data_IF_960802270643
#
_entry.id   IF_960802270643
#
_cell.length_a   1.000
_cell.length_b   1.000
_cell.length_c   1.000
_cell.angle_alpha   90.00
_cell.angle_beta   90.00
_cell.angle_gamma   90.00
#
_symmetry.space_group_name_H-M   'P 1'
#
loop_
_entity.id
_entity.type
_entity.pdbx_description
1 polymer ?
#
# COMPACT_ATOMS: atom_id res chain seq x y z
N UNK A 1 0.33 -11.74 -19.11
CA UNK A 1 -0.07 -12.18 -17.62
C UNK A 1 -1.31 -11.37 -17.85
N UNK A 2 -2.05 -12.23 -18.15
CA UNK A 2 -3.57 -11.53 -17.92
C UNK A 2 -4.37 -11.43 -16.65
N UNK A 3 -3.82 -11.29 -15.76
CA UNK A 3 -4.21 -10.77 -14.11
C UNK A 3 -3.37 -9.61 -13.75
N UNK A 4 -3.12 -8.68 -13.15
CA UNK A 4 -2.32 -7.69 -12.84
C UNK A 4 -2.47 -8.73 -11.54
N UNK A 5 -1.71 -8.72 -10.56
CA UNK A 5 -2.12 -9.72 -9.07
C UNK A 5 -2.87 -8.98 -8.24
N UNK A 6 -2.77 -7.49 -8.15
CA UNK A 6 -3.82 -6.07 -7.78
C UNK A 6 -5.11 -6.39 -8.38
N UNK A 7 -5.60 -6.96 -9.52
CA UNK A 7 -6.67 -6.84 -9.79
C UNK A 7 -7.42 -7.97 -9.08
N UNK A 8 -6.71 -9.22 -8.81
CA UNK A 8 -7.80 -10.44 -7.97
C UNK A 8 -7.74 -9.86 -6.64
N UNK A 9 -6.54 -9.40 -6.20
CA UNK A 9 -6.79 -8.64 -4.50
C UNK A 9 -8.05 -7.65 -4.15
N UNK A 10 -8.06 -7.30 -5.37
CA UNK A 10 -9.23 -5.81 -5.47
C UNK A 10 -10.64 -6.89 -5.33
N UNK A 11 -11.01 -7.64 -6.69
CA UNK A 11 -11.99 -8.34 -6.65
C UNK A 11 -12.11 -9.16 -5.50
N UNK A 12 -11.12 -9.66 -5.13
CA UNK A 12 -11.36 -10.71 -3.47
C UNK A 12 -11.74 -9.42 -2.30
N UNK A 13 -11.53 -8.66 -2.61
CA UNK A 13 -12.03 -7.52 -1.29
C UNK A 13 -11.13 -7.26 -0.14
N UNK A 14 -9.70 -7.93 -0.95
CA UNK A 14 -8.51 -8.18 -0.11
C UNK A 14 -7.55 -6.40 0.31
N UNK A 15 -8.29 -5.84 -1.04
CA UNK A 15 -7.44 -4.27 -1.30
C UNK A 15 -8.72 -3.74 -1.59
N UNK A 16 -8.66 -2.47 -1.24
CA UNK A 16 -9.28 -1.17 -1.36
C UNK A 16 -8.97 -0.09 -2.27
N UNK A 17 -8.99 0.48 -3.39
CA UNK A 17 -9.00 2.05 -3.88
C UNK A 17 -8.62 3.08 -3.07
N UNK A 18 -7.25 3.59 -3.04
CA UNK A 18 -6.87 4.72 -2.64
C UNK A 18 -7.57 6.23 -1.86
N UNK A 19 -7.61 6.84 -1.49
CA UNK A 19 -8.12 8.30 -1.35
C UNK A 19 -8.46 8.64 -3.00
N UNK A 20 -9.48 9.08 -3.43
CA UNK A 20 -9.16 10.31 -4.57
C UNK A 20 -9.13 9.02 -5.86
N UNK A 21 -9.12 7.39 -6.02
CA UNK A 21 -9.57 6.40 -6.20
C UNK A 21 -7.91 5.72 -7.05
N UNK A 22 -6.56 6.96 -6.23
CA UNK A 22 -5.61 6.25 -6.64
C UNK A 22 -5.11 5.30 -5.63
N UNK A 23 -4.22 4.47 -6.09
CA UNK A 23 -3.38 3.56 -5.52
C UNK A 23 -3.80 3.18 -4.45
N UNK A 24 -3.75 2.33 -3.90
CA UNK A 24 -4.57 1.41 -3.09
C UNK A 24 -4.31 1.63 -1.34
N UNK A 25 -5.77 1.36 -0.43
CA UNK A 25 -5.76 2.38 0.75
C UNK A 25 -4.87 1.88 1.26
N UNK A 26 -4.05 2.65 2.51
CA UNK A 26 -3.21 2.41 2.90
C UNK A 26 -3.04 3.24 4.71
N UNK A 27 -2.78 2.89 5.49
CA UNK A 27 -2.56 3.69 6.72
C UNK A 27 -1.12 4.92 6.26
N UNK A 28 -1.51 6.02 6.39
CA UNK A 28 -0.36 7.10 6.21
C UNK A 28 0.72 6.77 6.76
N UNK A 29 0.92 6.49 8.04
CA UNK A 29 2.30 6.66 8.95
C UNK A 29 3.46 4.97 8.26
N UNK A 30 2.46 3.89 8.51
CA UNK A 30 2.67 2.76 8.36
C UNK A 30 2.99 2.01 6.99
N UNK A 31 2.23 2.44 5.76
CA UNK A 31 1.66 1.77 4.71
C UNK A 31 0.74 0.22 4.86
N UNK A 32 0.47 0.48 6.06
CA UNK A 32 -0.33 -0.90 6.26
C UNK A 32 -1.68 -1.03 5.05
N UNK A 33 -1.82 -2.09 4.48
CA UNK A 33 -2.83 -1.81 3.42
C UNK A 33 -4.01 -2.37 4.40
N UNK A 34 -5.75 -1.78 3.50
CA UNK A 34 -6.97 -1.40 4.44
C UNK A 34 -7.69 -2.35 3.43
N UNK A 35 -8.45 -3.51 3.72
CA UNK A 35 -9.20 -4.08 2.96
C UNK A 35 -10.72 -3.77 2.41
N UNK A 36 -11.43 -4.14 1.89
CA UNK A 36 -12.45 -3.45 1.33
C UNK A 36 -14.00 -2.62 2.36
N UNK A 37 -13.23 -3.38 4.10
CA UNK A 37 -14.30 -2.96 4.67
C UNK A 37 -13.68 -1.57 5.62
N UNK A 38 -11.98 -1.65 5.31
CA UNK A 38 -11.30 -0.84 5.91
C UNK A 38 -10.79 -0.89 7.03
N UNK A 39 -10.44 -2.18 7.16
CA UNK A 39 -10.00 -3.15 8.34
C UNK A 39 -8.35 -3.02 7.70
N UNK A 40 -7.42 -2.99 8.65
CA UNK A 40 -5.94 -3.56 8.49
C UNK A 40 -5.82 -4.82 7.98
N UNK A 41 -5.39 -5.12 6.94
CA UNK A 41 -5.11 -6.75 6.30
C UNK A 41 -3.55 -6.89 7.17
N UNK A 42 -3.29 -7.94 7.76
CA UNK A 42 -2.28 -8.17 8.48
C UNK A 42 -1.25 -8.84 7.91
N UNK A 43 -0.05 -8.52 8.18
CA UNK A 43 1.42 -8.77 7.16
C UNK A 43 1.42 -8.13 5.87
N UNK A 44 0.47 -7.24 5.34
CA UNK A 44 0.34 -7.12 4.24
C UNK A 44 0.47 -5.06 4.05
N UNK A 45 1.67 -5.06 3.79
CA UNK A 45 2.09 -3.19 3.22
C UNK A 45 2.50 -2.84 1.97
N UNK A 46 2.65 -1.92 1.71
CA UNK A 46 2.45 -1.01 0.63
C UNK A 46 3.57 -0.06 0.73
N UNK A 47 4.52 -0.03 -0.06
CA UNK A 47 5.26 1.00 -0.34
C UNK A 47 5.68 1.83 -1.96
N UNK A 48 5.79 2.87 -2.37
CA UNK A 48 6.05 3.87 -3.38
C UNK A 48 4.72 4.17 -3.95
N UNK A 49 4.37 3.76 -4.89
CA UNK A 49 3.69 4.31 -6.25
C UNK A 49 2.02 3.97 -5.82
N UNK A 50 2.51 2.76 -4.87
CA UNK A 50 1.01 2.02 -4.66
C UNK A 50 0.32 2.90 -3.59
N UNK A 51 0.77 3.70 -3.13
CA UNK A 51 0.31 4.54 -2.22
C UNK A 51 -0.08 6.00 -2.45
N UNK A 52 0.10 5.73 -4.08
CA UNK A 52 -0.85 7.64 -4.04
C UNK A 52 -1.68 8.79 -4.07
N UNK A 53 -2.85 7.79 -3.23
CA UNK A 53 -3.51 7.99 -2.72
C UNK A 53 -3.45 8.76 -1.37
N UNK A 54 -2.72 7.98 -0.51
CA UNK A 54 -2.59 8.38 0.41
C UNK A 54 -0.99 9.07 0.75
N UNK A 55 -0.04 9.09 0.10
CA UNK A 55 1.39 9.65 -0.11
C UNK A 55 1.44 10.00 -1.61
N UNK A 56 1.58 11.31 -1.96
CA UNK A 56 1.55 11.66 -3.12
C UNK A 56 2.87 12.06 -4.02
N UNK A 57 3.89 12.05 -3.14
CA UNK A 57 5.53 11.99 -3.83
C UNK A 57 6.03 11.15 -3.20
N UNK A 58 5.83 9.87 -3.55
CA UNK A 58 6.65 8.65 -3.48
C UNK A 58 6.62 7.91 -4.86
N UNK A 59 6.96 8.36 -5.83
CA UNK A 59 7.77 7.46 -6.86
C UNK A 59 9.00 7.39 -7.52
N UNK A 60 10.03 8.07 -6.74
CA UNK A 60 11.58 8.62 -6.84
C UNK A 60 11.99 7.21 -5.76
N UNK A 61 13.22 6.61 -6.51
CA UNK A 61 14.28 5.37 -6.13
C UNK A 61 14.67 5.63 -4.96
N UNK A 62 15.25 6.68 -3.97
CA UNK A 62 15.46 7.33 -2.72
C UNK A 62 14.38 7.02 -2.07
N UNK A 63 13.19 7.84 -2.28
CA UNK A 63 11.92 8.01 -1.45
C UNK A 63 11.24 6.56 -0.93
N UNK A 64 11.59 5.84 -2.16
CA UNK A 64 11.11 4.10 -2.09
C UNK A 64 12.08 3.40 -0.92
N UNK A 65 13.54 3.99 -1.33
CA UNK A 65 14.53 3.05 -0.05
C UNK A 65 14.34 3.71 1.20
N UNK A 66 13.98 4.78 1.47
CA UNK A 66 13.44 5.67 2.77
C UNK A 66 12.11 4.91 3.14
N UNK A 67 11.11 4.34 2.33
CA UNK A 67 9.80 3.88 3.14
C UNK A 67 10.38 2.41 3.46
N UNK A 68 10.62 1.83 2.69
CA UNK A 68 11.26 0.25 2.58
C UNK A 68 12.02 0.00 4.14
N UNK A 69 12.97 1.50 4.46
CA UNK A 69 13.74 0.68 5.74
C UNK A 69 13.15 1.20 6.71
N UNK A 70 11.89 2.54 6.87
CA UNK A 70 11.22 2.57 7.50
C UNK A 70 9.85 1.20 7.97
N UNK A 71 9.97 0.30 6.85
CA UNK A 71 8.84 -0.85 6.88
C UNK A 71 9.88 -1.43 7.64
N UNK A 72 10.94 -1.73 7.40
CA UNK A 72 11.81 -3.12 7.78
C UNK A 72 12.53 -2.43 9.18
N UNK A 73 12.27 -1.49 9.96
CA UNK A 73 11.88 -1.18 11.12
C UNK A 73 11.40 -1.60 12.09
N UNK A 74 9.65 -1.19 11.42
CA UNK A 74 8.57 -1.18 12.05
C UNK A 74 8.38 -3.21 12.41
N UNK A 75 8.66 -3.38 10.66
CA UNK A 75 8.62 -5.47 11.39
C UNK A 75 9.50 -6.04 12.11
N UNK A 76 10.94 -5.64 12.55
CA UNK A 76 11.49 -6.02 13.37
C UNK A 76 11.38 -5.56 14.87
N UNK A 77 10.65 -4.77 15.24
CA UNK A 77 10.21 -4.09 16.26
C UNK A 77 9.47 -5.24 17.06
#
# INVERSE_FOLDING_TARGET
>A
LRSAPLAGLVADGSVCAGPHGMGIATDADTGQVHDAQGRHVDGLYAIGPLRRGTLWESTAVPEISIEARRLATLLLA
#
